data_IF_547460171543
#
_entry.id   IF_547460171543
#
_cell.length_a   1.000
_cell.length_b   1.000
_cell.length_c   1.000
_cell.angle_alpha   90.00
_cell.angle_beta   90.00
_cell.angle_gamma   90.00
#
_symmetry.space_group_name_H-M   'P 1'
#
loop_
_entity.id
_entity.type
_entity.pdbx_description
1 polymer ?
#
# COMPACT_ATOMS: atom_id res chain seq x y z
N UNK A 1 -17.42 13.05 -17.96
CA UNK A 1 -16.40 11.22 -16.68
C UNK A 1 -16.35 11.94 -15.81
N UNK A 2 -16.58 11.69 -14.43
CA UNK A 2 -16.23 11.68 -13.54
C UNK A 2 -15.22 10.75 -12.59
N UNK A 3 -14.04 11.23 -12.81
CA UNK A 3 -12.37 10.67 -12.35
C UNK A 3 -12.72 9.20 -11.33
N UNK A 4 -12.28 8.38 -12.00
CA UNK A 4 -12.14 6.69 -11.99
C UNK A 4 -10.97 6.47 -11.19
N UNK A 5 -9.85 8.16 -11.09
CA UNK A 5 -8.89 7.85 -10.13
C UNK A 5 -9.36 7.43 -9.08
N UNK A 6 -8.77 6.46 -8.24
CA UNK A 6 -8.38 6.34 -6.92
C UNK A 6 -7.60 7.68 -6.12
N UNK A 7 -8.95 7.77 -5.43
CA UNK A 7 -8.41 9.06 -4.38
C UNK A 7 -7.79 8.76 -3.32
N UNK A 8 -6.43 8.42 -3.32
CA UNK A 8 -5.57 8.19 -2.70
C UNK A 8 -4.76 9.37 -2.16
N UNK A 9 -4.85 9.77 -0.82
CA UNK A 9 -4.15 10.85 -0.11
C UNK A 9 -2.79 10.58 -0.29
N UNK A 10 -1.77 11.72 -1.44
CA UNK A 10 -0.33 11.68 -1.03
C UNK A 10 -0.15 11.68 0.31
N UNK A 11 1.46 11.30 0.44
CA UNK A 11 1.49 10.90 1.33
C UNK A 11 3.42 10.52 1.44
N UNK A 12 4.07 11.60 2.40
CA UNK A 12 5.31 11.26 2.05
C UNK A 12 6.14 10.35 2.95
N UNK A 13 7.10 9.66 2.99
CA UNK A 13 8.05 9.25 3.69
C UNK A 13 9.01 9.64 5.13
N UNK A 14 8.88 11.23 4.44
CA UNK A 14 9.70 11.89 5.61
C UNK A 14 8.62 12.62 5.85
N UNK A 15 7.57 12.75 6.36
CA UNK A 15 6.18 13.44 7.11
C UNK A 15 6.43 12.88 8.60
N UNK A 16 6.03 13.79 9.70
CA UNK A 16 6.05 13.92 11.27
C UNK A 16 5.32 12.13 11.94
N UNK A 17 4.51 11.60 11.02
CA UNK A 17 3.80 10.33 11.25
C UNK A 17 4.75 8.86 10.75
N UNK A 18 5.98 9.39 9.85
CA UNK A 18 6.81 7.69 9.29
C UNK A 18 8.06 7.87 9.84
N UNK A 19 8.09 9.12 11.00
CA UNK A 19 9.53 9.36 11.41
C UNK A 19 10.52 8.52 11.83
N UNK A 20 9.88 7.49 12.28
CA UNK A 20 10.73 6.47 12.89
C UNK A 20 10.72 5.23 12.45
N UNK A 21 10.15 5.02 10.98
CA UNK A 21 10.66 4.43 10.08
C UNK A 21 10.51 4.81 8.66
N UNK A 22 11.21 6.64 8.70
CA UNK A 22 11.19 6.92 7.25
C UNK A 22 12.27 6.51 6.25
N UNK A 23 12.72 5.67 6.78
CA UNK A 23 13.85 4.59 5.77
C UNK A 23 13.17 3.40 4.78
N UNK A 24 12.02 3.60 5.05
CA UNK A 24 11.36 2.37 4.53
C UNK A 24 10.01 3.06 3.83
N UNK A 25 10.12 2.75 2.77
CA UNK A 25 8.98 3.51 1.65
C UNK A 25 8.04 2.27 1.74
N UNK A 26 7.81 0.95 2.11
CA UNK A 26 6.77 0.03 2.02
C UNK A 26 5.58 -0.06 2.92
N UNK A 27 5.59 0.15 3.96
CA UNK A 27 4.70 1.20 5.18
C UNK A 27 4.08 2.28 5.06
N UNK A 28 5.05 3.20 4.10
CA UNK A 28 4.13 4.48 3.35
C UNK A 28 3.39 4.27 2.72
N UNK A 29 3.74 3.41 1.59
CA UNK A 29 3.12 3.26 0.34
C UNK A 29 1.48 2.80 1.12
N UNK A 30 1.71 1.34 2.33
CA UNK A 30 0.38 0.58 2.21
C UNK A 30 -0.48 1.58 2.64
N UNK A 31 0.12 2.67 4.18
CA UNK A 31 -0.87 3.56 4.76
C UNK A 31 -1.59 4.63 3.58
N UNK A 32 -0.78 4.89 2.66
CA UNK A 32 -1.61 5.76 1.85
C UNK A 32 -3.01 4.97 0.89
N UNK A 33 -2.71 3.97 0.49
CA UNK A 33 -3.50 2.88 0.11
C UNK A 33 -4.55 2.71 1.25
N UNK A 34 -4.76 1.98 2.60
CA UNK A 34 -5.72 2.24 3.42
C UNK A 34 -6.38 3.54 3.59
N UNK A 35 -5.29 4.60 3.86
CA UNK A 35 -6.07 6.22 3.89
C UNK A 35 -6.95 6.43 2.83
N UNK A 36 -6.55 6.14 1.66
CA UNK A 36 -7.83 5.83 0.52
C UNK A 36 -9.05 4.92 0.38
N UNK A 37 -8.93 3.91 1.30
CA UNK A 37 -10.23 3.20 1.83
C UNK A 37 -10.84 3.31 2.90
N UNK A 38 -10.82 4.93 3.47
CA UNK A 38 -10.66 5.31 5.01
C UNK A 38 -10.55 4.48 6.04
N UNK A 39 -9.70 3.67 6.23
CA UNK A 39 -8.52 3.11 7.09
C UNK A 39 -7.84 4.53 7.56
N UNK A 40 -7.70 5.07 8.85
CA UNK A 40 -7.12 6.37 9.20
C UNK A 40 -5.97 5.33 10.19
N UNK A 41 -4.65 5.53 9.06
CA UNK A 41 -3.48 4.52 10.02
C UNK A 41 -2.39 5.40 9.26
N UNK A 42 -0.86 5.90 10.00
CA UNK A 42 -0.14 6.08 10.02
C UNK A 42 1.10 5.06 9.20
N UNK A 43 2.06 5.11 8.43
CA UNK A 43 3.38 4.49 8.28
C UNK A 43 3.86 3.97 9.81
N UNK A 44 4.26 4.75 10.85
CA UNK A 44 4.52 4.27 11.79
C UNK A 44 3.42 3.18 12.87
N UNK A 45 2.57 3.86 12.57
CA UNK A 45 1.10 2.54 12.96
C UNK A 45 1.26 1.47 12.40
N UNK A 46 1.56 1.23 11.16
CA UNK A 46 1.78 -0.02 10.26
C UNK A 46 2.42 -0.79 11.17
N UNK A 47 3.38 -0.22 12.16
CA UNK A 47 4.64 -1.26 12.73
C UNK A 47 4.12 -2.02 13.45
N UNK A 48 3.00 -1.77 14.10
CA UNK A 48 2.28 -2.99 15.10
C UNK A 48 1.95 -4.05 14.33
N UNK A 49 1.43 -4.34 12.82
CA UNK A 49 1.43 -5.25 12.03
C UNK A 49 2.49 -5.92 11.89
N UNK A 50 3.36 -5.50 11.70
CA UNK A 50 4.17 -5.66 11.05
C UNK A 50 5.61 -6.47 11.96
N UNK A 51 5.57 -5.91 13.24
CA UNK A 51 6.39 -6.10 14.10
C UNK A 51 8.31 -5.46 13.86
N UNK A 52 9.30 -5.97 14.75
CA UNK A 52 10.21 -4.80 14.43
C UNK A 52 11.06 -6.04 13.34
N UNK A 53 11.76 -4.85 12.54
CA UNK A 53 12.38 -5.13 11.30
C UNK A 53 14.04 -4.52 11.30
N UNK A 54 14.76 -5.11 11.37
CA UNK A 54 16.25 -4.74 10.74
C UNK A 54 16.65 -3.65 9.54
N UNK A 55 16.29 -3.54 8.84
CA UNK A 55 16.50 -2.58 8.29
C UNK A 55 15.00 -1.87 7.01
N UNK A 56 14.42 -3.19 6.43
CA UNK A 56 12.94 -3.29 5.48
C UNK A 56 12.41 -4.06 5.89
N UNK A 57 11.17 -3.38 5.45
CA UNK A 57 9.72 -4.81 5.28
C UNK A 57 9.98 -5.16 4.06
N UNK A 58 9.42 -6.80 4.16
CA UNK A 58 9.53 -7.69 2.94
C UNK A 58 7.60 -7.35 2.71
N UNK A 59 7.55 -7.97 0.94
CA UNK A 59 6.07 -8.18 0.54
C UNK A 59 5.33 -8.63 1.30
N UNK A 60 5.68 -10.07 2.09
CA UNK A 60 4.78 -10.57 2.98
C UNK A 60 4.58 -9.68 4.61
N UNK A 61 4.82 -8.76 4.81
CA UNK A 61 4.92 -8.13 5.80
C UNK A 61 3.93 -7.43 5.74
N UNK A 62 4.36 -6.35 4.46
CA UNK A 62 3.28 -5.43 3.82
C UNK A 62 1.68 -6.04 3.76
N UNK A 63 1.69 -7.34 3.11
CA UNK A 63 0.58 -8.19 2.91
C UNK A 63 -0.28 -7.88 4.14
N UNK A 64 0.89 -8.71 5.27
CA UNK A 64 0.02 -8.80 6.45
C UNK A 64 -0.87 -7.97 7.18
N UNK A 65 0.25 -6.51 7.09
CA UNK A 65 -0.18 -5.47 7.76
C UNK A 65 -1.46 -4.71 7.04
N UNK A 66 -1.13 -5.32 5.97
CA UNK A 66 -2.41 -4.36 5.04
C UNK A 66 -3.72 -5.09 5.34
N UNK A 67 -3.60 -6.60 5.58
CA UNK A 67 -4.82 -7.19 6.06
C UNK A 67 -5.16 -6.91 7.56
N UNK A 68 -4.09 -7.22 8.10
CA UNK A 68 -4.47 -6.77 9.68
C UNK A 68 -4.80 -5.41 10.04
N UNK A 69 -4.27 -4.40 9.46
CA UNK A 69 -4.84 -2.90 9.60
C UNK A 69 -6.13 -2.86 8.79
N UNK A 70 -6.26 -3.37 8.30
CA UNK A 70 -7.74 -2.26 7.27
C UNK A 70 -8.72 -3.31 6.41
N UNK A 71 -8.00 -5.00 6.46
CA UNK A 71 -8.56 -6.12 5.70
C UNK A 71 -8.51 -5.74 4.34
N UNK A 72 -7.17 -5.24 3.82
CA UNK A 72 -7.17 -4.75 2.54
C UNK A 72 -8.08 -6.36 1.64
N UNK A 73 -8.69 -6.54 0.67
CA UNK A 73 -9.32 -7.45 0.34
C UNK A 73 -8.17 -7.74 -1.24
N UNK A 74 -7.13 -8.26 -0.82
CA UNK A 74 -6.25 -8.53 -1.87
C UNK A 74 -6.53 -9.47 -2.87
N UNK A 75 -7.62 -8.42 -3.97
CA UNK A 75 -7.63 -10.12 -5.14
C UNK A 75 -6.47 -10.67 -5.92
N UNK A 76 -5.75 -11.74 -6.04
CA UNK A 76 -4.48 -12.28 -6.46
C UNK A 76 -5.41 -12.62 -7.81
N UNK A 77 -4.73 -12.04 -8.84
CA UNK A 77 -5.33 -12.18 -10.01
C UNK A 77 -3.61 -12.96 -11.25
N UNK A 78 -3.68 -14.06 -11.56
CA UNK A 78 -2.80 -14.35 -12.08
C UNK A 78 -2.55 -14.33 -13.42
N UNK A 79 -1.66 -14.04 -14.26
CA UNK A 79 -1.44 -13.37 -15.49
C UNK A 79 -1.26 -14.37 -16.53
N UNK A 80 -1.33 -14.90 -17.11
CA UNK A 80 -0.63 -15.78 -18.15
C UNK A 80 1.16 -15.56 -18.36
N UNK A 81 1.03 -14.32 -18.41
CA UNK A 81 2.02 -13.63 -19.22
C UNK A 81 2.48 -12.30 -18.78
N UNK A 82 3.57 -11.46 -18.86
CA UNK A 82 3.63 -10.08 -18.56
C UNK A 82 2.70 -9.24 -19.54
N UNK A 83 2.59 -9.49 -20.55
CA UNK A 83 1.92 -8.56 -21.36
C UNK A 83 0.57 -8.52 -21.02
N UNK A 84 -0.22 -9.77 -21.06
CA UNK A 84 -1.34 -9.89 -20.12
C UNK A 84 -1.74 -8.91 -18.92
N UNK A 85 -0.49 -9.10 -17.91
CA UNK A 85 -0.13 -8.54 -16.53
C UNK A 85 -0.58 -7.17 -17.12
N UNK A 86 0.86 -6.47 -17.74
CA UNK A 86 0.45 -5.01 -18.46
C UNK A 86 -0.52 -4.81 -18.99
N UNK A 87 -1.27 -5.29 -20.15
CA UNK A 87 -2.33 -4.86 -20.36
C UNK A 87 -3.82 -4.57 -19.38
N UNK A 88 -3.95 -5.34 -18.23
CA UNK A 88 -4.10 -5.36 -17.47
C UNK A 88 -4.55 -4.28 -16.75
N UNK A 89 -3.37 -4.09 -15.84
CA UNK A 89 -2.68 -2.32 -15.41
C UNK A 89 -2.96 -1.39 -16.24
N UNK A 90 -2.87 -1.47 -17.32
CA UNK A 90 -2.90 -0.11 -18.39
C UNK A 90 -4.47 0.03 -18.51
N UNK A 91 -5.97 -0.88 -18.39
CA UNK A 91 -7.33 -1.33 -18.20
C UNK A 91 -7.40 -0.43 -17.02
N UNK A 92 -7.14 -0.67 -16.06
CA UNK A 92 -7.01 0.07 -14.87
C UNK A 92 -7.04 1.81 -14.75
N UNK A 93 -5.72 2.06 -15.09
CA UNK A 93 -5.22 3.11 -15.65
C UNK A 93 -6.21 4.31 -16.17
N UNK A 94 -6.26 3.75 -17.28
CA UNK A 94 -6.57 4.55 -18.22
C UNK A 94 -8.19 4.49 -19.08
N UNK A 95 -9.27 3.67 -18.39
CA UNK A 95 -10.71 3.38 -17.82
C UNK A 95 -11.00 4.47 -16.84
#
# INVERSE_FOLDING_TARGET
MTEKKLQIPYRSQWDKDAKDHSGDCGPTSVAMLLNGKRVAITPDELYTYIGVRPKFTYIPDLKNAAWGAGQLTLTYKNYANANEALAALRRNIDE
#
